data_IF_277878905749
#
_entry.id   IF_277878905749
#
_cell.length_a   1.000
_cell.length_b   1.000
_cell.length_c   1.000
_cell.angle_alpha   90.00
_cell.angle_beta   90.00
_cell.angle_gamma   90.00
#
_symmetry.space_group_name_H-M   'P 1'
#
loop_
_entity.id
_entity.type
_entity.pdbx_description
1 polymer ?
#
# COMPACT_ATOMS: atom_id res chain seq x y z
N UNK A 1 11.99 11.43 -22.99
CA UNK A 1 12.42 12.77 -22.94
C UNK A 1 13.18 12.71 -21.44
N UNK A 2 14.08 12.58 -20.80
CA UNK A 2 15.14 12.52 -19.61
C UNK A 2 14.14 12.79 -18.19
N UNK A 3 13.67 11.53 -17.96
CA UNK A 3 12.73 12.05 -16.49
C UNK A 3 13.73 11.31 -15.48
N UNK A 4 15.26 11.92 -15.33
CA UNK A 4 16.07 12.08 -14.00
C UNK A 4 16.17 13.32 -13.54
N UNK A 5 15.07 14.00 -13.11
CA UNK A 5 15.60 15.10 -12.30
C UNK A 5 14.44 15.30 -11.54
N UNK A 6 13.37 14.61 -11.39
CA UNK A 6 11.74 14.77 -10.79
C UNK A 6 12.57 14.38 -9.71
N UNK A 7 12.14 14.74 -8.82
CA UNK A 7 11.86 14.18 -7.42
C UNK A 7 10.49 13.31 -7.02
N UNK A 8 10.12 12.39 -7.01
CA UNK A 8 9.02 11.45 -6.81
C UNK A 8 7.94 12.29 -5.24
N UNK A 9 6.82 12.71 -5.64
CA UNK A 9 6.31 13.25 -4.65
C UNK A 9 5.37 12.08 -4.05
N UNK A 10 5.81 11.79 -2.91
CA UNK A 10 5.10 11.15 -2.48
C UNK A 10 4.02 10.90 -0.86
N UNK A 11 3.05 10.79 -1.18
CA UNK A 11 1.67 11.03 -0.14
C UNK A 11 1.07 9.61 0.35
N UNK A 12 1.17 9.98 1.75
CA UNK A 12 0.76 8.63 2.99
C UNK A 12 -0.31 9.34 3.28
N UNK A 13 -1.25 8.10 3.60
CA UNK A 13 -2.18 8.30 4.80
C UNK A 13 -2.06 6.95 5.07
N UNK A 14 -2.50 6.62 6.55
CA UNK A 14 -2.46 5.01 7.35
C UNK A 14 -3.32 4.79 8.19
N UNK A 15 -3.48 4.30 8.96
CA UNK A 15 -4.18 3.82 10.17
C UNK A 15 -3.68 2.70 11.01
N UNK A 16 -3.43 2.88 12.75
CA UNK A 16 -3.18 1.96 13.10
C UNK A 16 -4.37 0.52 13.44
N UNK A 17 -4.17 -0.40 14.56
CA UNK A 17 -5.71 -1.12 15.14
C UNK A 17 -6.26 -0.40 15.29
N UNK A 18 -6.72 1.08 16.13
CA UNK A 18 -7.57 1.82 16.54
C UNK A 18 -8.47 2.10 15.44
N UNK A 19 -8.18 1.74 14.27
CA UNK A 19 -8.48 3.00 12.54
C UNK A 19 -8.18 4.25 13.13
N UNK A 20 -8.72 4.96 12.07
CA UNK A 20 -9.14 6.71 11.95
C UNK A 20 -10.38 7.48 12.69
N UNK A 21 -9.86 8.53 13.36
CA UNK A 21 -11.05 9.09 13.73
C UNK A 21 -11.08 10.40 12.77
N UNK A 22 -10.06 10.40 12.22
CA UNK A 22 -10.06 12.12 11.48
C UNK A 22 -9.85 11.15 9.88
N UNK A 23 -10.82 11.87 8.97
CA UNK A 23 -10.73 12.14 7.39
C UNK A 23 -8.69 11.94 7.33
N UNK A 24 -8.87 10.84 6.17
CA UNK A 24 -7.27 10.81 5.08
C UNK A 24 -7.26 12.42 4.60
N UNK A 25 -6.64 13.10 5.18
CA UNK A 25 -6.20 14.62 4.33
C UNK A 25 -4.87 14.52 3.11
N UNK A 26 -3.92 13.39 3.43
CA UNK A 26 -2.97 13.25 1.88
C UNK A 26 -3.94 13.28 1.15
N UNK A 27 -4.19 11.43 1.22
CA UNK A 27 -4.59 10.58 -0.02
C UNK A 27 -5.59 11.27 -0.17
N UNK A 28 -6.72 11.76 0.63
CA UNK A 28 -8.08 11.54 0.50
C UNK A 28 -9.17 10.65 -0.05
N UNK A 29 -9.92 10.38 -1.41
CA UNK A 29 -10.95 9.68 -1.62
C UNK A 29 -10.14 8.24 -2.28
N UNK A 30 -8.97 8.18 -2.71
CA UNK A 30 -8.16 7.22 -2.85
C UNK A 30 -7.74 6.09 -1.64
N UNK A 31 -7.45 7.07 -0.57
CA UNK A 31 -7.23 5.45 0.60
C UNK A 31 -8.18 4.72 1.03
N UNK A 32 -9.88 5.71 0.81
CA UNK A 32 -11.13 4.80 1.24
C UNK A 32 -11.55 4.22 0.47
N UNK A 33 -11.23 4.32 -0.91
CA UNK A 33 -11.40 3.25 -2.10
C UNK A 33 -10.72 2.29 -1.53
N UNK A 34 -9.28 2.11 -1.70
CA UNK A 34 -8.47 1.40 -1.56
C UNK A 34 -8.55 0.34 -0.12
N UNK A 35 -9.26 0.97 1.27
CA UNK A 35 -9.68 0.66 1.91
C UNK A 35 -10.62 -0.48 2.15
N UNK A 36 -11.79 0.03 1.43
CA UNK A 36 -12.87 -0.72 1.13
C UNK A 36 -12.90 -1.81 0.78
N UNK A 37 -12.08 -2.18 -0.97
CA UNK A 37 -11.73 -3.45 -1.61
C UNK A 37 -11.39 -4.40 -0.59
N UNK A 38 -10.11 -3.55 0.39
CA UNK A 38 -9.50 -4.58 1.39
C UNK A 38 -10.48 -5.14 2.30
N UNK A 39 -11.30 -4.32 2.98
CA UNK A 39 -11.62 -4.55 3.92
C UNK A 39 -12.70 -5.61 3.88
N UNK A 40 -13.86 -5.49 2.06
CA UNK A 40 -14.64 -6.39 2.03
C UNK A 40 -14.15 -8.34 1.13
N UNK A 41 -12.71 -7.94 1.28
CA UNK A 41 -12.47 -9.47 1.17
C UNK A 41 -11.64 -10.30 1.96
N UNK A 42 -10.93 -9.54 3.49
CA UNK A 42 -10.90 -9.72 4.65
C UNK A 42 -11.91 -10.37 5.24
N UNK A 43 -13.11 -9.34 5.55
CA UNK A 43 -14.15 -10.23 5.72
C UNK A 43 -14.75 -11.40 5.48
N UNK A 44 -15.11 -11.65 3.70
CA UNK A 44 -15.47 -12.74 2.96
C UNK A 44 -14.75 -13.59 3.70
N UNK A 45 -13.04 -13.93 3.52
CA UNK A 45 -12.16 -14.38 4.18
C UNK A 45 -11.82 -14.54 5.62
N UNK A 46 -12.86 -14.10 6.20
CA UNK A 46 -12.77 -14.33 7.47
C UNK A 46 -11.39 -13.92 8.48
N UNK A 47 -10.93 -13.44 7.81
CA UNK A 47 -9.09 -13.14 8.57
C UNK A 47 -8.85 -11.63 8.74
N UNK A 48 -8.22 -11.55 9.70
CA UNK A 48 -7.20 -9.82 9.70
C UNK A 48 -5.63 -10.05 9.27
N UNK A 49 -5.59 -8.91 8.66
CA UNK A 49 -4.32 -8.36 8.24
C UNK A 49 -3.80 -7.08 8.52
N UNK A 50 -2.59 -6.93 8.37
CA UNK A 50 -2.06 -5.50 8.09
C UNK A 50 -1.81 -5.36 6.74
N UNK A 51 -2.52 -4.32 6.19
CA UNK A 51 -2.34 -4.24 4.73
C UNK A 51 -1.38 -3.07 4.37
N UNK A 52 -0.31 -3.16 3.12
CA UNK A 52 0.41 -1.78 2.80
C UNK A 52 -0.16 -1.96 1.20
N UNK A 53 -0.50 -0.64 0.84
CA UNK A 53 -0.68 -0.74 -0.94
C UNK A 53 0.03 0.43 -0.91
N UNK A 54 0.81 -0.19 -1.96
CA UNK A 54 1.70 0.93 -2.88
C UNK A 54 1.57 1.32 -4.28
N UNK A 55 1.16 2.41 -4.55
CA UNK A 55 0.63 2.75 -6.33
C UNK A 55 1.75 4.08 -6.18
N UNK A 56 1.99 3.61 -8.05
CA UNK A 56 2.89 4.47 -8.95
C UNK A 56 2.19 5.18 -9.73
N UNK A 57 1.88 6.41 -9.82
CA UNK A 57 1.47 7.08 -11.12
C UNK A 57 3.00 7.70 -12.16
N UNK A 58 3.40 7.16 -12.87
CA UNK A 58 4.11 7.99 -13.79
C UNK A 58 3.48 9.32 -14.15
N UNK A 59 4.31 10.15 -15.17
CA UNK A 59 4.62 11.23 -15.82
C UNK A 59 3.71 11.50 -17.00
N UNK A 60 2.99 9.58 -17.45
CA UNK A 60 2.36 10.04 -18.75
C UNK A 60 0.64 9.84 -18.39
N UNK A 61 0.66 9.57 -17.73
CA UNK A 61 -0.97 9.38 -16.56
C UNK A 61 -1.58 11.07 -17.09
N UNK A 62 -2.07 10.72 -18.32
CA UNK A 62 -2.94 12.35 -18.50
C UNK A 62 -4.31 12.24 -18.52
N UNK A 63 -5.16 11.31 -18.25
CA UNK A 63 -6.38 10.99 -18.00
C UNK A 63 -6.73 11.15 -16.27
N UNK A 64 -7.24 11.76 -16.01
CA UNK A 64 -8.01 11.52 -14.23
C UNK A 64 -9.37 10.81 -14.45
N UNK A 65 -8.75 9.37 -14.24
CA UNK A 65 -9.91 8.64 -13.75
C UNK A 65 -10.72 8.49 -12.36
N UNK A 66 -10.52 9.49 -11.85
CA UNK A 66 -10.24 9.14 -10.51
C UNK A 66 -10.29 8.80 -9.42
N UNK A 67 -11.22 8.15 -8.27
CA UNK A 67 -11.09 7.39 -7.40
C UNK A 67 -11.39 5.97 -7.76
N UNK A 68 -12.06 5.57 -8.81
CA UNK A 68 -12.37 4.19 -9.63
C UNK A 68 -11.67 3.45 -9.97
N UNK A 69 -10.29 4.02 -10.21
CA UNK A 69 -9.29 3.14 -10.68
C UNK A 69 -8.79 2.57 -9.75
N UNK A 70 -8.42 3.09 -8.51
CA UNK A 70 -7.88 2.35 -7.08
C UNK A 70 -8.99 1.48 -7.00
N UNK A 71 -10.06 1.76 -6.85
CA UNK A 71 -11.45 0.41 -6.30
C UNK A 71 -11.12 -0.74 -7.65
N UNK A 72 -11.16 -0.77 -8.45
CA UNK A 72 -10.86 -1.67 -9.76
C UNK A 72 -9.90 -2.62 -9.51
N UNK A 73 -8.55 -1.66 -9.79
CA UNK A 73 -7.00 -2.27 -9.18
C UNK A 73 -7.10 -3.02 -8.48
N UNK A 74 -7.61 -2.59 -6.90
CA UNK A 74 -7.61 -3.06 -5.59
C UNK A 74 -8.31 -3.95 -5.68
N UNK A 75 -9.32 -4.12 -5.94
CA UNK A 75 -10.35 -5.13 -6.08
C UNK A 75 -9.75 -6.20 -6.92
N UNK A 76 -9.50 -6.03 -8.18
CA UNK A 76 -8.54 -7.44 -9.03
C UNK A 76 -6.93 -8.09 -7.80
N UNK A 77 -6.63 -6.71 -7.22
CA UNK A 77 -5.40 -7.63 -6.91
C UNK A 77 -5.87 -8.82 -5.48
N UNK A 78 -7.25 -8.43 -4.50
CA UNK A 78 -7.39 -8.63 -3.96
C UNK A 78 -8.34 -10.01 -4.37
N UNK A 79 -9.31 -9.82 -5.08
CA UNK A 79 -10.47 -10.71 -5.84
C UNK A 79 -9.63 -12.02 -6.96
N UNK A 80 -9.49 -11.38 -7.59
CA UNK A 80 -9.16 -12.16 -8.83
C UNK A 80 -7.61 -12.62 -9.58
N UNK A 81 -6.62 -12.12 -8.92
CA UNK A 81 -5.44 -12.43 -8.96
C UNK A 81 -4.68 -13.52 -7.95
N UNK A 82 -3.67 -14.47 -8.66
CA UNK A 82 -3.35 -15.03 -7.43
C UNK A 82 -2.55 -14.53 -6.30
N UNK A 83 -2.37 -14.06 -5.53
CA UNK A 83 -1.14 -13.41 -4.73
C UNK A 83 0.10 -14.60 -5.05
N UNK A 84 1.50 -13.55 -4.66
CA UNK A 84 2.42 -14.80 -4.21
C UNK A 84 2.85 -14.44 -2.51
N UNK A 85 3.01 -15.27 -2.22
CA UNK A 85 3.01 -16.03 -0.88
C UNK A 85 4.62 -15.77 -1.05
N UNK A 86 4.89 -14.89 0.42
CA UNK A 86 6.29 -14.96 0.96
C UNK A 86 6.39 -14.87 2.21
N UNK A 87 7.42 -15.79 3.37
CA UNK A 87 7.70 -16.07 4.15
C UNK A 87 7.98 -15.04 5.05
N UNK A 88 8.71 -13.65 4.19
CA UNK A 88 9.32 -12.66 5.34
C UNK A 88 8.65 -10.99 4.90
N UNK A 89 8.61 -10.15 5.62
CA UNK A 89 8.22 -9.15 4.91
C UNK A 89 9.41 -8.47 4.19
N UNK A 90 10.62 -8.43 4.45
CA UNK A 90 11.71 -8.32 3.50
C UNK A 90 11.65 -8.68 2.19
N UNK A 91 11.60 -9.90 1.94
CA UNK A 91 11.11 -10.41 0.60
C UNK A 91 10.29 -10.05 -0.32
N UNK A 92 8.56 -10.15 0.36
CA UNK A 92 7.90 -9.01 0.30
C UNK A 92 7.99 -7.98 -0.47
N UNK A 93 9.01 -6.68 0.25
CA UNK A 93 9.44 -5.98 0.07
C UNK A 93 9.93 -5.57 -1.38
N UNK A 94 10.97 -6.57 -0.92
CA UNK A 94 11.62 -6.53 -2.48
C UNK A 94 11.27 -7.12 -3.81
N UNK A 95 10.42 -8.16 -3.35
CA UNK A 95 9.67 -8.84 -4.39
C UNK A 95 8.80 -7.59 -5.17
N UNK A 96 7.93 -6.84 -4.40
CA UNK A 96 7.34 -5.41 -4.35
C UNK A 96 8.21 -4.71 -5.35
N UNK A 97 9.11 -4.12 -5.11
CA UNK A 97 10.04 -3.26 -5.13
C UNK A 97 10.70 -2.88 -6.72
N UNK A 98 10.85 -4.29 -7.29
CA UNK A 98 11.00 -5.04 -8.77
C UNK A 98 9.98 -4.27 -9.70
N UNK A 99 8.90 -3.44 -9.19
CA UNK A 99 7.51 -3.17 -10.10
C UNK A 99 7.49 -1.43 -10.07
N UNK A 100 8.19 -1.01 -9.23
CA UNK A 100 8.46 0.15 -8.91
C UNK A 100 9.59 1.00 -9.76
N UNK A 101 9.17 2.36 -10.30
CA UNK A 101 10.15 3.00 -11.18
C UNK A 101 11.10 3.91 -9.83
N UNK A 102 10.47 4.09 -8.26
CA UNK A 102 10.62 4.59 -7.25
C UNK A 102 11.09 3.83 -6.18
N UNK A 103 12.61 4.21 -5.61
CA UNK A 103 13.35 3.31 -5.29
C UNK A 103 12.60 3.41 -3.98
N UNK A 104 12.73 1.70 -3.61
CA UNK A 104 11.78 1.40 -2.03
C UNK A 104 12.12 2.48 -0.94
N UNK A 105 13.77 3.16 -1.52
CA UNK A 105 14.49 3.78 0.28
C UNK A 105 13.16 5.52 0.68
N UNK A 106 13.15 5.37 -0.94
CA UNK A 106 12.07 6.90 -0.44
C UNK A 106 10.42 6.61 0.09
N UNK A 107 9.92 5.17 -0.34
CA UNK A 107 8.91 4.98 0.84
C UNK A 107 8.80 4.24 2.10
N UNK A 108 10.10 4.06 2.16
CA UNK A 108 10.31 3.70 3.88
C UNK A 108 10.32 4.96 4.23
N UNK A 109 10.92 6.07 4.11
CA UNK A 109 11.40 6.91 4.71
C UNK A 109 10.11 7.71 4.97
N UNK A 110 9.18 7.81 3.92
CA UNK A 110 7.70 8.41 4.39
C UNK A 110 6.82 7.39 5.38
N UNK A 111 6.95 5.92 5.05
CA UNK A 111 5.72 4.99 6.03
C UNK A 111 5.49 5.28 7.57
N UNK A 112 4.46 5.64 7.91
CA UNK A 112 4.85 5.16 9.78
C UNK A 112 4.60 3.22 9.50
N UNK A 113 3.50 3.18 8.53
CA UNK A 113 3.23 1.28 8.94
C UNK A 113 4.54 0.88 8.53
N UNK A 114 5.09 1.13 7.80
CA UNK A 114 6.87 0.08 7.79
C UNK A 114 8.06 0.21 9.09
N UNK A 115 7.98 0.93 9.29
CA UNK A 115 8.80 1.69 10.64
C UNK A 115 8.00 0.67 11.56
N UNK A 116 6.72 1.09 12.16
CA UNK A 116 5.68 0.00 12.79
C UNK A 116 6.23 -1.36 13.20
N UNK A 117 6.23 -2.07 11.27
CA UNK A 117 6.23 -3.51 11.11
C UNK A 117 7.99 -3.75 11.70
N UNK A 118 8.47 -3.03 11.53
CA UNK A 118 10.15 -3.35 11.60
C UNK A 118 10.57 -2.89 12.70
N UNK A 119 9.87 -2.06 13.60
CA UNK A 119 10.32 -2.05 15.19
C UNK A 119 9.35 -2.94 15.93
N UNK A 120 8.51 -3.24 15.67
CA UNK A 120 7.59 -4.00 16.64
C UNK A 120 8.06 -5.92 16.54
N UNK A 121 7.71 -5.92 17.40
CA UNK A 121 8.55 -7.40 18.09
C UNK A 121 7.09 -8.30 18.21
N UNK A 122 6.45 -8.96 17.42
CA UNK A 122 5.37 -10.27 17.76
C UNK A 122 5.74 -11.06 18.65
N UNK A 123 4.74 -11.26 19.34
CA UNK A 123 4.61 -13.04 20.26
C UNK A 123 5.76 -13.96 20.28
N UNK A 124 5.87 -13.94 18.66
CA UNK A 124 6.00 -15.44 17.44
C UNK A 124 7.47 -14.85 17.93
N UNK A 125 8.08 -13.67 18.29
CA UNK A 125 10.11 -13.88 18.77
C UNK A 125 9.91 -14.92 19.90
N UNK A 126 9.46 -14.99 20.66
CA UNK A 126 9.56 -15.42 22.33
C UNK A 126 8.83 -16.99 22.37
N UNK A 127 8.19 -17.36 21.39
CA UNK A 127 7.91 -18.93 21.19
C UNK A 127 8.50 -19.83 20.92
#
# INVERSE_FOLDING_TARGET
>A
GNNRNLKPQIMVDFEFYEGRKNYASNITGAYYAARKSVCEYLYKIKKQARVLIFREVSGGYVVPLGVWVIRETVNNAMWTNTPIKLDNFNDAISKMAEGFLVEFKHWKKSSKLINYIQTQRTLDKFL
#
